data_IF_285565881464
#
_entry.id   IF_285565881464
#
_cell.length_a   1.000
_cell.length_b   1.000
_cell.length_c   1.000
_cell.angle_alpha   90.00
_cell.angle_beta   90.00
_cell.angle_gamma   90.00
#
_symmetry.space_group_name_H-M   'P 1'
#
loop_
_entity.id
_entity.type
_entity.pdbx_description
1 polymer ?
#
# COMPACT_ATOMS: atom_id res chain seq x y z
N UNK A 1 25.76 -45.72 10.79
CA UNK A 1 24.78 -45.74 9.55
C UNK A 1 23.29 -45.16 9.97
N UNK A 2 23.48 -44.03 9.24
CA UNK A 2 21.90 -43.53 8.84
C UNK A 2 21.05 -43.28 9.99
N UNK A 3 20.10 -42.63 10.68
CA UNK A 3 20.28 -41.21 9.91
C UNK A 3 19.67 -40.24 10.84
N UNK A 4 19.63 -38.81 11.32
CA UNK A 4 19.39 -37.99 11.83
C UNK A 4 17.81 -37.89 10.94
N UNK A 5 16.71 -37.20 11.37
CA UNK A 5 15.82 -36.35 11.11
C UNK A 5 14.59 -36.29 11.75
N UNK A 6 14.54 -34.73 12.21
CA UNK A 6 13.61 -33.98 12.86
C UNK A 6 11.93 -34.55 12.71
N UNK A 7 11.44 -35.30 13.38
CA UNK A 7 9.69 -35.05 13.68
C UNK A 7 9.20 -33.22 14.12
N UNK A 8 9.48 -32.39 13.08
CA UNK A 8 8.70 -30.97 13.17
C UNK A 8 7.64 -31.21 11.42
N UNK A 9 6.78 -32.11 11.26
CA UNK A 9 6.34 -32.24 10.36
C UNK A 9 4.49 -33.02 9.92
N UNK A 10 4.12 -32.46 10.95
CA UNK A 10 2.55 -32.14 9.94
C UNK A 10 1.73 -31.64 11.31
N UNK A 11 1.55 -30.15 11.28
CA UNK A 11 0.82 -29.16 11.41
C UNK A 11 0.89 -28.74 9.78
N UNK A 12 -0.53 -28.22 9.11
CA UNK A 12 -1.12 -27.44 8.25
C UNK A 12 -0.50 -26.31 8.65
N UNK A 13 0.63 -25.61 7.77
CA UNK A 13 1.04 -24.58 7.86
C UNK A 13 -0.16 -23.39 7.06
N UNK A 14 -1.32 -23.05 7.60
CA UNK A 14 -2.33 -22.82 7.06
C UNK A 14 -1.34 -21.41 6.27
N UNK A 15 -1.69 -21.57 4.79
CA UNK A 15 -0.70 -20.65 4.22
C UNK A 15 -1.23 -19.25 4.19
N UNK A 16 -1.17 -18.44 5.20
CA UNK A 16 -1.50 -17.18 5.49
C UNK A 16 -1.72 -16.20 4.31
N UNK A 17 -2.63 -15.46 3.13
CA UNK A 17 -2.46 -14.70 2.53
C UNK A 17 -2.76 -13.45 2.49
N UNK A 18 -2.73 -13.19 4.20
CA UNK A 18 -3.38 -11.85 4.99
C UNK A 18 -1.82 -10.64 5.24
N UNK A 19 -0.67 -11.28 4.69
CA UNK A 19 0.43 -10.05 5.12
C UNK A 19 0.59 -9.74 3.70
N UNK A 20 0.83 -8.68 3.78
CA UNK A 20 1.51 -7.66 2.01
C UNK A 20 3.02 -7.28 2.96
N UNK A 21 4.09 -6.96 1.88
CA UNK A 21 5.12 -6.80 2.06
C UNK A 21 5.34 -6.07 3.39
N UNK A 22 6.28 -6.48 4.08
CA UNK A 22 6.85 -6.34 5.42
C UNK A 22 7.25 -4.48 5.77
N UNK A 23 7.98 -3.87 4.18
CA UNK A 23 8.37 -2.58 4.16
C UNK A 23 6.90 -1.72 3.70
N UNK A 24 5.97 -2.19 3.26
CA UNK A 24 4.41 -1.77 3.16
C UNK A 24 3.58 -1.62 4.88
N UNK A 25 3.56 -2.86 5.48
CA UNK A 25 3.60 -2.77 6.93
C UNK A 25 3.87 -1.86 7.92
N UNK A 26 5.40 -1.25 7.35
CA UNK A 26 5.75 -0.54 8.58
C UNK A 26 5.22 0.81 8.17
N UNK A 27 5.10 0.87 6.71
CA UNK A 27 4.20 1.91 6.59
C UNK A 27 2.96 2.04 6.69
N UNK A 28 2.05 1.37 6.52
CA UNK A 28 0.75 1.14 7.29
C UNK A 28 0.75 1.06 8.56
N UNK A 29 1.64 1.02 9.72
CA UNK A 29 2.04 1.01 11.02
C UNK A 29 2.20 3.30 11.60
N UNK A 30 2.18 3.53 10.67
CA UNK A 30 2.50 5.09 10.54
C UNK A 30 1.64 5.84 10.65
N UNK A 31 0.42 5.25 10.13
CA UNK A 31 -1.03 5.85 9.37
C UNK A 31 -1.56 5.79 10.67
N UNK A 32 -2.44 6.52 10.79
CA UNK A 32 -3.69 6.80 11.92
C UNK A 32 -4.44 5.60 11.36
N UNK A 33 -5.65 4.96 12.06
CA UNK A 33 -6.82 4.85 11.40
C UNK A 33 -7.72 6.11 11.18
N UNK A 34 -8.99 5.72 10.52
CA UNK A 34 -9.60 6.66 10.10
C UNK A 34 -9.05 8.00 8.96
N UNK A 35 -7.66 7.47 9.42
CA UNK A 35 -6.86 9.18 7.61
C UNK A 35 -7.75 8.16 6.38
N UNK A 36 -7.73 10.06 5.88
CA UNK A 36 -7.85 10.38 4.59
C UNK A 36 -6.39 9.52 4.16
N UNK A 37 -5.96 9.37 2.74
CA UNK A 37 -4.56 8.83 2.14
C UNK A 37 -4.76 9.00 0.64
N UNK A 38 -3.86 9.70 -0.04
CA UNK A 38 -3.42 9.63 -1.25
C UNK A 38 -2.23 8.56 -1.26
N UNK A 39 -1.94 7.80 -2.10
CA UNK A 39 -0.71 6.88 -2.24
C UNK A 39 -0.19 7.15 -3.85
N UNK A 40 0.38 7.74 -3.98
CA UNK A 40 1.12 8.07 -5.25
C UNK A 40 2.11 7.13 -5.88
N UNK A 41 2.08 6.24 -6.96
CA UNK A 41 2.48 4.92 -7.34
C UNK A 41 2.11 3.98 -7.10
N UNK A 42 0.74 3.95 -6.46
CA UNK A 42 0.34 2.70 -5.31
C UNK A 42 0.46 1.41 -6.02
N UNK A 43 0.98 1.08 -7.63
CA UNK A 43 1.18 0.09 -7.87
C UNK A 43 -0.06 -0.95 -8.45
N UNK A 44 0.06 -1.64 -7.31
CA UNK A 44 -1.38 -2.90 -7.71
C UNK A 44 -2.50 -2.51 -6.49
N UNK A 45 -2.05 -1.47 -5.73
CA UNK A 45 -3.11 -1.39 -4.97
C UNK A 45 -2.94 -2.11 -3.38
N UNK A 46 -2.07 -3.19 -3.14
CA UNK A 46 -1.59 -3.97 -2.38
C UNK A 46 -1.66 -2.91 -0.93
N UNK A 47 -1.03 -1.88 -0.75
CA UNK A 47 -0.72 -1.19 0.52
C UNK A 47 -2.78 -0.07 0.32
N UNK A 48 -3.03 0.43 -0.53
CA UNK A 48 -4.62 0.99 0.01
C UNK A 48 -5.33 -0.02 0.16
N UNK A 49 -5.87 -1.73 -0.51
CA UNK A 49 -6.30 -2.43 0.10
C UNK A 49 -5.93 -2.76 1.68
N UNK A 50 -5.10 -2.66 1.44
CA UNK A 50 -4.40 -3.42 3.26
C UNK A 50 -5.18 -1.93 4.19
N UNK A 51 -4.84 -0.84 3.92
CA UNK A 51 -4.91 0.36 4.91
C UNK A 51 -6.23 0.33 4.52
N UNK A 52 -7.81 0.27 3.85
CA UNK A 52 -8.91 0.29 3.98
C UNK A 52 -9.57 -0.97 4.87
N UNK A 53 -8.81 -2.12 4.86
CA UNK A 53 -9.37 -3.23 5.30
C UNK A 53 -9.07 -3.42 7.18
N UNK A 54 -7.56 -3.01 7.20
CA UNK A 54 -7.57 -3.04 8.73
C UNK A 54 -6.79 -1.74 9.30
N UNK A 55 -7.49 -0.52 8.75
CA UNK A 55 -6.92 0.42 9.47
C UNK A 55 -8.41 1.41 9.13
N UNK A 56 -9.22 1.25 8.54
CA UNK A 56 -10.70 1.83 7.83
C UNK A 56 -9.99 3.75 6.90
N UNK A 57 -9.28 3.39 6.43
CA UNK A 57 -8.91 4.65 5.91
C UNK A 57 -9.54 4.79 4.52
N UNK A 58 -9.75 5.60 4.25
CA UNK A 58 -10.56 6.47 2.68
C UNK A 58 -8.84 6.64 2.17
N UNK A 59 -9.03 6.04 1.41
CA UNK A 59 -7.58 5.71 0.79
C UNK A 59 -7.73 5.85 -1.32
N UNK A 60 -7.66 6.59 -1.45
CA UNK A 60 -6.80 7.30 -3.29
C UNK A 60 -5.90 6.75 -3.47
N UNK A 61 -5.22 6.39 -4.97
CA UNK A 61 -4.46 5.92 -6.08
C UNK A 61 -4.39 6.91 -6.85
N UNK A 62 -2.82 7.37 -7.19
CA UNK A 62 -2.56 7.73 -8.30
C UNK A 62 -1.68 7.12 -9.18
N UNK A 63 -1.69 6.43 -10.15
CA UNK A 63 -0.67 5.43 -10.85
C UNK A 63 -0.45 5.96 -12.10
N UNK A 64 0.62 5.75 -12.63
CA UNK A 64 1.11 6.22 -13.83
C UNK A 64 0.88 5.15 -15.14
N UNK A 65 0.71 3.90 -14.59
CA UNK A 65 0.64 2.53 -15.77
C UNK A 65 -0.86 2.10 -15.60
N UNK A 66 -1.29 1.60 -16.85
CA UNK A 66 -2.45 1.56 -17.26
C UNK A 66 -2.83 -0.20 -16.43
N UNK A 67 -2.13 -0.40 -16.50
CA UNK A 67 -1.99 -2.08 -15.67
C UNK A 67 -2.03 -1.63 -14.05
N UNK A 68 -1.31 -0.86 -13.52
CA UNK A 68 -1.35 -0.82 -12.15
C UNK A 68 -2.95 -0.35 -11.97
N UNK A 69 -3.53 1.14 -12.42
CA UNK A 69 -4.80 0.90 -12.37
C UNK A 69 -5.65 -0.16 -12.78
N UNK A 70 -5.54 -0.64 -13.85
CA UNK A 70 -6.35 -2.13 -13.86
C UNK A 70 -7.24 -2.77 -12.84
N UNK A 71 -5.85 -3.48 -12.29
CA UNK A 71 -5.14 -4.16 -11.17
C UNK A 71 -6.19 -3.81 -9.91
N UNK A 72 -5.94 -2.16 -9.93
CA UNK A 72 -6.37 -1.96 -8.19
C UNK A 72 -8.30 -1.55 -8.22
N UNK A 73 -8.37 -1.22 -9.47
CA UNK A 73 -9.83 -1.44 -10.08
C UNK A 73 -10.96 -2.39 -9.99
N UNK A 74 -10.02 -3.67 -10.40
CA UNK A 74 -10.81 -4.30 -9.97
C UNK A 74 -10.55 -5.24 -8.34
N UNK A 75 -9.97 -4.60 -7.52
CA UNK A 75 -10.20 -4.94 -6.14
C UNK A 75 -11.31 -3.93 -5.62
N UNK A 76 -11.69 -3.43 -6.13
CA UNK A 76 -12.64 -2.14 -6.01
C UNK A 76 -11.71 -0.91 -5.08
N UNK A 77 -10.73 -0.67 -5.54
CA UNK A 77 -9.87 0.24 -5.18
C UNK A 77 -9.90 2.02 -6.00
N UNK A 78 -9.84 2.64 -5.33
CA UNK A 78 -9.99 4.30 -5.83
C UNK A 78 -8.85 5.02 -6.57
N UNK A 79 -8.62 4.10 -7.70
CA UNK A 79 -7.51 4.98 -8.18
C UNK A 79 -7.40 5.43 -9.86
N UNK A 80 -6.89 6.77 -9.91
CA UNK A 80 -7.18 7.41 -11.21
C UNK A 80 -5.58 6.97 -12.34
N UNK A 81 -5.60 7.27 -13.03
CA UNK A 81 -4.54 6.85 -13.92
C UNK A 81 -3.49 8.54 -14.05
N UNK A 82 -2.25 8.64 -13.97
CA UNK A 82 -1.85 10.18 -13.83
C UNK A 82 -0.49 9.87 -13.45
N UNK A 83 -0.04 11.48 -14.05
CA UNK A 83 1.71 11.75 -13.80
C UNK A 83 1.81 12.88 -12.46
N UNK A 84 2.11 12.34 -11.15
CA UNK A 84 2.07 12.70 -10.24
C UNK A 84 2.97 14.40 -10.11
N UNK A 85 4.04 14.12 -11.05
CA UNK A 85 5.58 15.02 -11.31
C UNK A 85 3.80 16.04 -11.99
N UNK A 86 3.10 15.95 -12.84
CA UNK A 86 2.31 16.68 -13.68
C UNK A 86 1.15 17.31 -12.71
N UNK A 87 0.63 16.41 -12.23
CA UNK A 87 -0.78 16.63 -11.65
C UNK A 87 -0.26 17.10 -10.19
N UNK A 88 0.58 16.76 -9.51
CA UNK A 88 0.38 17.60 -7.77
C UNK A 88 0.95 19.02 -8.21
N UNK A 89 1.47 19.31 -8.57
CA UNK A 89 1.83 20.84 -9.21
C UNK A 89 0.15 21.56 -9.02
N UNK A 90 -0.65 21.07 -9.55
CA UNK A 90 -1.47 21.30 -9.67
C UNK A 90 -2.82 21.68 -8.57
N UNK A 91 -2.47 20.54 -7.53
CA UNK A 91 -3.17 20.44 -6.61
C UNK A 91 -2.68 20.98 -5.60
N UNK A 92 -4.46 22.17 -5.69
CA UNK A 92 -4.00 23.31 -4.17
C UNK A 92 -3.73 22.64 -2.80
N UNK A 93 -2.89 22.71 -1.90
CA UNK A 93 -2.41 22.60 -0.73
C UNK A 93 -3.36 23.13 0.50
N UNK A 94 -4.54 22.58 0.91
CA UNK A 94 -5.00 22.79 2.16
C UNK A 94 -4.64 21.47 2.49
N UNK A 95 -4.80 21.38 3.78
CA UNK A 95 -4.29 20.14 4.78
C UNK A 95 -4.69 19.10 5.23
N UNK A 96 -4.92 18.12 3.51
CA UNK A 96 -4.93 16.80 4.37
C UNK A 96 -3.77 16.07 4.71
N UNK A 97 -3.82 14.81 5.23
CA UNK A 97 -2.65 14.20 5.39
C UNK A 97 -2.58 13.71 4.49
N UNK A 98 -2.10 13.97 3.58
CA UNK A 98 -1.44 13.45 2.17
C UNK A 98 0.16 12.29 2.22
N UNK A 99 -0.11 11.14 2.29
CA UNK A 99 1.28 9.97 2.46
C UNK A 99 1.80 9.93 0.73
N UNK A 100 2.11 10.68 0.54
CA UNK A 100 2.98 11.06 -0.63
C UNK A 100 4.30 9.95 -0.44
N UNK A 101 4.09 8.34 -0.66
CA UNK A 101 4.88 7.19 -0.86
C UNK A 101 5.66 7.06 -1.93
N UNK A 102 6.32 8.00 -2.07
CA UNK A 102 7.39 8.66 -3.74
C UNK A 102 8.66 7.43 -3.16
N UNK A 103 8.18 6.32 -3.62
CA UNK A 103 9.35 5.29 -3.83
C UNK A 103 10.57 6.00 -4.64
N UNK A 104 10.48 7.22 -5.01
CA UNK A 104 11.73 7.18 -5.16
C UNK A 104 11.81 9.23 -4.92
N UNK A 105 13.04 9.17 -4.04
CA UNK A 105 13.71 10.70 -3.76
C UNK A 105 12.91 11.41 -2.60
N UNK A 106 13.59 11.04 -1.32
CA UNK A 106 13.23 12.17 -0.06
C UNK A 106 12.25 13.01 -0.09
N UNK A 107 11.26 12.30 1.07
CA UNK A 107 10.38 12.44 2.20
C UNK A 107 10.70 13.09 3.24
N UNK A 108 9.86 14.74 3.03
CA UNK A 108 10.17 15.27 4.37
C UNK A 108 8.42 14.79 4.81
N UNK A 109 8.63 14.07 5.91
CA UNK A 109 7.45 13.96 6.85
C UNK A 109 7.31 14.85 7.71
N UNK A 110 6.26 15.72 7.06
CA UNK A 110 5.23 16.64 8.10
C UNK A 110 4.53 15.76 9.40
N UNK A 111 5.25 16.09 10.16
CA UNK A 111 3.96 15.76 11.59
C UNK A 111 3.43 16.53 11.90
#
# INVERSE_FOLDING_TARGET
>A
MENEMTEDALRPVVSVPDSIRVDLQLIASLIRPGSRVLDVGCGDGSLLRYLADRRDVDGRGLEISREGVQSCLRQGLSVVQGDAEADLGIIHQEPLIMLCLVKQFRLRIIL
#
